data_IF_804639824889
#
_entry.id   IF_804639824889
#
_cell.length_a   1.000
_cell.length_b   1.000
_cell.length_c   1.000
_cell.angle_alpha   90.00
_cell.angle_beta   90.00
_cell.angle_gamma   90.00
#
_symmetry.space_group_name_H-M   'P 1'
#
loop_
_entity.id
_entity.type
_entity.pdbx_description
1 polymer ?
#
# COMPACT_ATOMS: atom_id res chain seq x y z
N UNK A 1 -5.49 21.79 7.69
CA UNK A 1 -5.43 20.75 8.82
C UNK A 1 -6.89 21.02 9.48
N UNK A 2 -7.40 19.89 10.56
CA UNK A 2 -8.81 20.30 11.20
C UNK A 2 -7.84 20.70 12.87
N UNK A 3 -8.79 21.36 13.40
CA UNK A 3 -8.76 21.35 14.67
C UNK A 3 -9.85 21.16 14.74
N UNK A 4 -9.59 20.35 16.46
CA UNK A 4 -10.50 20.20 17.80
C UNK A 4 -10.85 20.10 19.05
N UNK A 5 -12.13 20.90 19.14
CA UNK A 5 -12.41 21.59 20.51
C UNK A 5 -13.40 20.46 21.03
N UNK A 6 -12.94 19.85 22.01
CA UNK A 6 -12.12 19.85 22.92
C UNK A 6 -10.71 18.95 22.26
N UNK A 7 -9.49 19.38 22.61
CA UNK A 7 -7.83 18.47 21.73
C UNK A 7 -9.05 16.71 22.16
N UNK A 8 -8.17 16.22 21.11
CA UNK A 8 -8.19 14.99 20.73
C UNK A 8 -7.05 14.44 22.19
N UNK A 9 -7.66 13.06 22.46
CA UNK A 9 -6.45 12.63 23.83
C UNK A 9 -4.66 12.31 23.17
N UNK A 10 -4.51 12.08 23.88
CA UNK A 10 -2.63 12.01 23.37
C UNK A 10 -2.43 10.93 22.30
N UNK A 11 -3.07 9.80 23.23
CA UNK A 11 -3.02 8.54 22.25
C UNK A 11 -2.89 8.88 20.56
N UNK A 12 -4.43 9.34 20.27
CA UNK A 12 -5.11 9.85 18.90
C UNK A 12 -4.12 10.76 18.46
N UNK A 13 -3.42 11.89 19.05
CA UNK A 13 -2.75 12.59 18.51
C UNK A 13 -1.36 12.08 18.06
N UNK A 14 -0.43 11.49 19.01
CA UNK A 14 0.59 10.45 18.53
C UNK A 14 0.89 9.76 17.35
N UNK A 15 -0.70 8.79 17.37
CA UNK A 15 -0.80 7.65 15.76
C UNK A 15 -1.16 8.97 14.87
N UNK A 16 -1.67 10.19 15.20
CA UNK A 16 -1.80 11.20 13.79
C UNK A 16 -0.58 11.72 13.35
N UNK A 17 -0.18 12.16 14.05
CA UNK A 17 1.72 12.68 14.13
C UNK A 17 2.68 11.97 13.73
N UNK A 18 2.57 10.44 13.99
CA UNK A 18 3.95 9.59 13.64
C UNK A 18 3.58 8.51 12.82
N UNK A 19 2.52 8.46 11.94
CA UNK A 19 2.34 7.46 10.85
C UNK A 19 2.11 8.58 9.49
N UNK A 20 3.24 8.98 8.96
CA UNK A 20 3.37 9.80 7.72
C UNK A 20 3.13 8.34 6.84
N UNK A 21 2.63 9.12 5.83
CA UNK A 21 2.31 8.07 4.05
C UNK A 21 4.03 8.23 4.07
N UNK A 22 4.16 6.73 3.18
CA UNK A 22 4.92 6.34 1.95
C UNK A 22 5.51 7.59 0.72
N UNK A 23 6.11 7.68 0.17
CA UNK A 23 6.58 8.69 -0.97
C UNK A 23 6.70 7.31 -2.29
N UNK A 24 5.72 7.75 -3.19
CA UNK A 24 5.46 7.16 -4.57
C UNK A 24 5.18 7.74 -6.21
N UNK A 25 5.17 7.55 -7.09
CA UNK A 25 4.96 7.74 -8.30
C UNK A 25 4.67 6.92 -8.98
N UNK A 26 3.57 6.35 -9.14
CA UNK A 26 3.25 5.60 -10.24
C UNK A 26 3.49 5.55 -11.70
N UNK A 27 3.78 4.63 -12.32
CA UNK A 27 3.91 4.86 -13.76
C UNK A 27 3.19 3.78 -14.50
N UNK A 28 2.86 3.98 -15.60
CA UNK A 28 2.01 3.40 -16.65
C UNK A 28 2.79 3.64 -18.12
N UNK A 29 2.82 2.74 -18.76
CA UNK A 29 3.74 2.77 -20.05
C UNK A 29 3.16 1.62 -21.15
N UNK A 30 2.10 1.93 -22.06
CA UNK A 30 1.57 1.70 -23.06
C UNK A 30 2.33 1.41 -24.48
N UNK A 31 2.23 0.27 -24.24
CA UNK A 31 3.01 -0.53 -25.44
C UNK A 31 2.46 -0.56 -27.47
N UNK A 32 2.38 -1.42 -28.24
CA UNK A 32 1.70 -1.79 -29.61
C UNK A 32 1.16 -3.29 -29.40
N UNK A 33 2.20 -3.83 -28.44
CA UNK A 33 2.47 -5.35 -28.40
C UNK A 33 2.74 -5.79 -27.28
N UNK A 34 2.11 -6.83 -26.11
CA UNK A 34 2.69 -7.48 -25.07
C UNK A 34 4.05 -7.79 -25.87
N UNK A 35 4.98 -7.50 -26.00
CA UNK A 35 6.22 -8.24 -26.03
C UNK A 35 7.06 -8.95 -24.97
N UNK A 36 6.74 -8.73 -24.19
CA UNK A 36 7.66 -9.45 -22.68
C UNK A 36 6.16 -10.91 -22.67
N UNK A 37 5.26 -10.77 -23.44
CA UNK A 37 5.09 -12.38 -23.01
C UNK A 37 5.01 -13.35 -24.16
N UNK A 38 5.60 -12.64 -25.43
CA UNK A 38 6.14 -13.53 -26.48
C UNK A 38 7.49 -14.22 -25.97
N UNK A 39 8.08 -13.30 -25.42
CA UNK A 39 9.78 -14.15 -24.79
C UNK A 39 9.14 -15.05 -23.40
N UNK A 40 7.94 -15.39 -22.91
CA UNK A 40 8.07 -16.21 -21.91
C UNK A 40 7.61 -15.41 -20.65
N UNK A 41 7.88 -13.97 -20.59
CA UNK A 41 7.68 -13.32 -19.30
C UNK A 41 6.47 -13.13 -18.91
N UNK A 42 5.95 -12.81 -17.94
CA UNK A 42 5.04 -12.91 -16.95
C UNK A 42 4.46 -10.96 -16.88
N UNK A 43 5.50 -10.08 -17.33
CA UNK A 43 5.41 -8.79 -17.16
C UNK A 43 5.65 -8.02 -15.72
N UNK A 44 5.91 -8.83 -14.83
CA UNK A 44 6.22 -8.61 -13.49
C UNK A 44 7.57 -9.16 -13.15
N UNK A 45 8.11 -7.94 -12.44
CA UNK A 45 9.59 -8.07 -12.01
C UNK A 45 10.18 -6.68 -10.47
N UNK A 46 10.82 -7.29 -9.56
CA UNK A 46 11.37 -6.82 -7.97
C UNK A 46 12.60 -6.33 -8.85
N UNK A 47 12.97 -5.33 -8.67
CA UNK A 47 14.01 -4.65 -8.56
C UNK A 47 14.68 -3.73 -7.52
N UNK A 48 15.97 -3.26 -7.70
CA UNK A 48 16.63 -2.14 -6.80
C UNK A 48 16.59 -1.11 -7.58
N UNK A 49 15.92 -0.69 -8.80
CA UNK A 49 16.61 0.09 -9.62
C UNK A 49 17.70 -0.26 -10.88
N UNK A 50 18.62 -0.97 -11.01
CA UNK A 50 19.75 -1.46 -11.86
C UNK A 50 20.35 -0.40 -11.98
N UNK A 51 20.82 0.17 -13.59
CA UNK A 51 21.74 1.02 -13.55
C UNK A 51 20.72 2.21 -13.84
N UNK A 52 21.42 3.03 -13.47
CA UNK A 52 21.19 5.00 -13.47
C UNK A 52 21.38 5.22 -15.07
N UNK A 53 20.95 6.11 -15.54
CA UNK A 53 20.94 7.06 -16.76
C UNK A 53 21.11 8.29 -16.31
N UNK A 54 20.73 8.54 -15.23
CA UNK A 54 20.53 10.01 -14.53
C UNK A 54 22.33 10.30 -14.07
N UNK A 55 22.75 11.17 -14.18
CA UNK A 55 24.20 11.58 -13.17
C UNK A 55 23.93 11.84 -11.66
N UNK A 56 24.85 11.28 -11.19
CA UNK A 56 24.45 11.76 -9.61
C UNK A 56 23.58 10.48 -9.04
N UNK A 57 23.10 9.97 -9.80
CA UNK A 57 22.05 8.73 -9.16
C UNK A 57 22.73 7.26 -9.11
N UNK A 58 22.68 6.25 -8.19
CA UNK A 58 23.18 5.27 -8.10
C UNK A 58 22.45 4.16 -8.84
N UNK A 59 21.21 4.36 -8.67
CA UNK A 59 20.21 3.14 -9.36
C UNK A 59 19.03 3.78 -10.41
N UNK A 60 18.58 3.15 -11.41
CA UNK A 60 17.37 3.45 -12.07
C UNK A 60 16.28 3.89 -11.00
N UNK A 61 15.02 4.11 -11.60
CA UNK A 61 13.81 5.19 -10.58
C UNK A 61 13.04 3.75 -9.66
N UNK A 62 12.83 2.57 -11.01
CA UNK A 62 11.73 1.46 -10.47
C UNK A 62 11.97 0.42 -9.31
N UNK A 63 10.93 -0.07 -8.61
CA UNK A 63 11.48 -0.85 -7.56
C UNK A 63 10.18 -1.85 -7.80
N UNK A 64 9.25 -2.27 -8.34
CA UNK A 64 8.16 -2.92 -8.53
C UNK A 64 7.55 -2.84 -9.94
N UNK A 65 7.42 -3.55 -10.69
CA UNK A 65 6.49 -3.32 -11.84
C UNK A 65 5.53 -4.91 -12.14
N UNK A 66 4.47 -4.90 -12.39
CA UNK A 66 3.50 -5.69 -12.78
C UNK A 66 2.71 -5.33 -14.65
N UNK A 67 2.32 -6.88 -15.10
CA UNK A 67 1.42 -6.32 -16.17
C UNK A 67 0.22 -5.21 -16.20
N UNK A 68 0.37 -4.47 -16.59
CA UNK A 68 -0.97 -3.77 -16.51
C UNK A 68 -1.70 -3.85 -18.15
N UNK A 69 -2.00 -4.96 -19.14
CA UNK A 69 -3.14 -5.51 -19.75
C UNK A 69 -4.61 -5.24 -19.24
N UNK A 70 -4.92 -4.35 -19.71
CA UNK A 70 -6.36 -4.01 -20.01
C UNK A 70 -7.47 -5.03 -20.08
N UNK A 71 -8.82 -5.11 -19.13
CA UNK A 71 -9.87 -6.29 -20.17
C UNK A 71 -9.94 -6.24 -21.38
N UNK A 72 -9.63 -5.03 -22.22
CA UNK A 72 -9.37 -4.71 -23.27
C UNK A 72 -9.03 -5.88 -24.21
N UNK A 73 -7.34 -5.87 -23.51
CA UNK A 73 -6.24 -6.62 -24.43
C UNK A 73 -5.07 -5.02 -25.03
N UNK A 74 -5.41 -3.82 -24.48
CA UNK A 74 -3.96 -3.13 -24.34
C UNK A 74 -3.04 -3.22 -23.52
N UNK A 75 -1.65 -3.46 -24.42
CA UNK A 75 -0.58 -3.51 -23.43
C UNK A 75 0.24 -2.69 -22.93
N UNK A 76 0.29 -2.74 -21.25
CA UNK A 76 0.63 -1.78 -20.64
C UNK A 76 1.94 -2.43 -19.74
N UNK A 77 2.61 -2.18 -19.39
CA UNK A 77 3.78 -2.15 -18.03
C UNK A 77 3.40 -1.34 -17.05
N UNK A 78 2.64 -1.47 -15.57
CA UNK A 78 2.69 -0.38 -14.49
C UNK A 78 4.22 -0.54 -13.70
N UNK A 79 4.69 0.33 -13.14
CA UNK A 79 5.95 0.71 -12.90
C UNK A 79 5.34 1.44 -11.60
N UNK A 80 6.35 1.52 -10.00
CA UNK A 80 6.33 2.37 -9.25
C UNK A 80 7.84 2.31 -9.51
N UNK A 81 7.89 3.53 -8.51
CA UNK A 81 9.39 4.47 -8.25
C UNK A 81 8.75 4.91 -6.66
N UNK A 82 9.10 4.29 -5.95
CA UNK A 82 8.73 3.83 -4.24
C UNK A 82 10.27 4.66 -3.30
N UNK A 83 9.16 4.75 -2.33
CA UNK A 83 10.35 5.29 -0.78
C UNK A 83 11.84 6.38 -1.58
N UNK A 84 12.83 5.03 -1.36
CA UNK A 84 14.33 6.38 -1.59
C UNK A 84 14.37 6.95 -2.74
N UNK A 85 14.34 6.03 -3.61
CA UNK A 85 14.30 6.42 -5.16
C UNK A 85 13.07 7.14 -5.59
N UNK A 86 12.23 6.92 -4.86
CA UNK A 86 11.31 8.48 -5.24
C UNK A 86 11.69 9.56 -4.94
N UNK A 87 12.47 10.01 -3.69
CA UNK A 87 12.80 10.71 -3.15
C UNK A 87 13.65 11.45 -3.96
N UNK A 88 14.90 10.40 -4.61
CA UNK A 88 15.57 11.41 -5.48
C UNK A 88 15.67 11.47 -6.83
N UNK A 89 14.17 11.06 -7.55
CA UNK A 89 13.96 11.08 -8.67
C UNK A 89 13.15 12.45 -8.90
N UNK A 90 12.00 12.76 -7.61
CA UNK A 90 11.30 13.76 -7.61
C UNK A 90 11.55 15.26 -7.99
N UNK A 91 12.93 15.30 -7.64
CA UNK A 91 13.69 16.46 -8.56
C UNK A 91 14.02 16.28 -9.78
N UNK A 92 13.94 14.83 -10.23
CA UNK A 92 14.63 14.66 -11.85
C UNK A 92 12.90 15.70 -12.93
N UNK A 93 14.30 15.73 -13.92
CA UNK A 93 12.60 16.61 -14.92
C UNK A 93 12.07 15.44 -15.31
N UNK A 94 10.92 15.92 -16.08
CA UNK A 94 10.26 15.00 -16.09
C UNK A 94 10.01 13.81 -17.73
N UNK A 95 10.97 14.20 -18.60
CA UNK A 95 11.28 13.88 -19.20
C UNK A 95 12.39 13.10 -19.60
N UNK A 96 13.59 13.68 -18.51
CA UNK A 96 14.73 12.90 -18.02
C UNK A 96 14.22 11.55 -17.08
N UNK A 97 13.54 11.38 -16.34
CA UNK A 97 12.19 10.62 -15.31
C UNK A 97 11.76 9.25 -16.33
N UNK A 98 11.38 10.12 -17.43
CA UNK A 98 10.77 9.40 -18.24
C UNK A 98 11.74 8.23 -18.84
N UNK A 99 12.73 9.08 -19.54
CA UNK A 99 13.92 8.11 -20.09
C UNK A 99 14.24 7.36 -19.57
N UNK A 100 14.93 7.75 -17.94
CA UNK A 100 15.27 6.68 -16.98
C UNK A 100 14.36 5.43 -16.57
N UNK A 101 12.99 5.71 -16.85
CA UNK A 101 11.97 4.22 -16.07
C UNK A 101 11.91 3.33 -17.72
N UNK A 102 12.12 4.28 -18.64
CA UNK A 102 12.05 3.29 -20.24
C UNK A 102 13.58 2.34 -20.09
N UNK A 103 14.64 3.03 -19.72
CA UNK A 103 15.91 2.69 -19.85
C UNK A 103 15.64 1.09 -18.48
N UNK A 104 14.95 2.02 -17.23
CA UNK A 104 14.87 0.40 -16.23
C UNK A 104 14.13 -0.50 -17.04
N UNK A 105 13.32 -0.32 -17.53
CA UNK A 105 12.33 -1.29 -18.38
C UNK A 105 12.78 -2.26 -19.81
N UNK A 106 13.88 -1.67 -19.97
CA UNK A 106 14.55 -2.01 -21.13
C UNK A 106 15.66 -3.15 -20.92
N UNK A 107 16.56 -2.61 -19.85
CA UNK A 107 17.15 -3.97 -18.98
C UNK A 107 16.88 -5.28 -18.60
N UNK A 108 15.32 -5.23 -17.94
CA UNK A 108 14.34 -6.34 -17.41
C UNK A 108 13.25 -6.96 -18.82
N UNK A 109 13.22 -6.07 -19.60
CA UNK A 109 12.21 -6.94 -20.81
C UNK A 109 12.86 -6.47 -22.13
N UNK A 110 13.55 -6.25 -22.05
CA UNK A 110 14.62 -5.85 -23.71
C UNK A 110 14.19 -4.73 -24.49
N UNK A 111 14.48 -4.37 -25.74
CA UNK A 111 14.66 -2.91 -26.05
C UNK A 111 13.58 -2.13 -26.59
N UNK A 112 13.09 -3.01 -26.91
CA UNK A 112 11.15 -2.76 -27.09
C UNK A 112 10.37 -1.91 -26.08
N UNK A 113 10.72 -1.58 -25.09
CA UNK A 113 10.57 -1.27 -23.65
C UNK A 113 10.71 0.42 -24.27
N UNK A 114 11.76 0.41 -25.25
CA UNK A 114 12.45 2.25 -25.06
C UNK A 114 11.40 2.94 -26.64
N UNK A 115 10.04 2.03 -26.78
CA UNK A 115 9.55 2.14 -27.88
C UNK A 115 7.74 2.29 -27.10
N UNK A 116 7.58 3.01 -26.70
CA UNK A 116 6.31 3.05 -26.00
C UNK A 116 5.40 4.06 -26.89
N UNK A 117 3.57 3.66 -27.44
CA UNK A 117 2.76 4.78 -27.24
C UNK A 117 2.29 5.44 -26.54
N UNK A 118 2.36 5.29 -25.21
CA UNK A 118 1.90 6.39 -24.39
C UNK A 118 2.62 6.18 -22.81
N UNK A 119 3.01 7.15 -21.61
CA UNK A 119 3.51 7.15 -21.34
C UNK A 119 3.03 8.29 -20.23
N UNK A 120 2.54 7.92 -19.49
CA UNK A 120 1.25 8.27 -18.05
C UNK A 120 2.14 8.16 -16.43
N UNK A 121 2.60 9.26 -15.21
CA UNK A 121 2.88 9.10 -14.47
C UNK A 121 1.71 9.99 -13.49
N UNK A 122 1.74 9.51 -12.33
CA UNK A 122 1.07 10.44 -11.10
C UNK A 122 1.97 10.41 -10.03
N UNK A 123 2.59 11.12 -9.90
CA UNK A 123 3.43 11.81 -8.40
C UNK A 123 2.53 11.52 -7.22
N UNK A 124 1.94 11.03 -6.17
CA UNK A 124 1.07 11.10 -4.94
C UNK A 124 1.84 11.95 -4.03
N UNK A 125 3.53 12.42 -4.08
CA UNK A 125 3.62 13.16 -2.93
C UNK A 125 3.08 14.53 -3.38
N UNK A 126 2.94 14.67 -4.18
CA UNK A 126 2.07 16.15 -4.58
C UNK A 126 0.52 16.64 -4.72
N UNK A 127 -0.32 15.17 -4.06
CA UNK A 127 -1.47 15.20 -3.75
C UNK A 127 -1.86 15.88 -3.05
N UNK A 128 -2.82 17.14 -2.91
CA UNK A 128 -2.59 18.04 -1.85
C UNK A 128 -3.07 17.34 -0.09
N UNK A 129 -4.72 16.39 -0.76
CA UNK A 129 -5.36 16.13 0.33
C UNK A 129 -4.25 14.49 0.95
N UNK A 130 -3.56 13.92 0.11
CA UNK A 130 -2.88 12.39 0.47
C UNK A 130 -1.28 13.11 1.14
N UNK A 131 -0.70 13.98 0.51
CA UNK A 131 0.78 14.29 0.68
C UNK A 131 1.72 12.97 0.32
N UNK A 132 1.08 11.60 -0.23
CA UNK A 132 2.14 10.77 -0.14
C UNK A 132 1.53 9.61 -0.75
N UNK A 133 2.06 8.42 -0.42
CA UNK A 133 1.06 7.06 -0.63
C UNK A 133 2.21 6.09 -0.75
N UNK A 134 2.07 4.62 -1.15
CA UNK A 134 0.59 4.09 -0.69
C UNK A 134 -0.13 3.80 0.12
N UNK A 135 0.92 3.66 1.27
CA UNK A 135 0.19 3.31 2.82
C UNK A 135 0.39 4.66 3.62
N UNK A 136 0.06 4.71 4.72
CA UNK A 136 0.73 5.21 6.05
C UNK A 136 1.34 3.99 6.79
N UNK A 137 2.66 4.59 7.36
CA UNK A 137 3.73 3.74 8.09
C UNK A 137 4.07 4.33 9.50
N UNK A 138 4.01 3.20 10.33
CA UNK A 138 3.97 3.56 12.02
C UNK A 138 5.56 3.79 12.01
N UNK A 139 5.95 4.82 12.49
CA UNK A 139 7.14 4.99 13.31
C UNK A 139 7.80 4.36 14.44
N UNK A 140 8.67 4.22 14.43
CA UNK A 140 9.20 3.32 15.67
C UNK A 140 8.82 3.85 16.86
N UNK A 141 8.74 3.61 17.96
CA UNK A 141 7.91 3.66 18.93
C UNK A 141 6.78 4.53 19.70
N UNK A 142 5.65 3.93 18.60
CA UNK A 142 4.25 4.73 18.48
C UNK A 142 3.36 2.91 19.21
N UNK A 143 4.12 1.86 19.51
CA UNK A 143 3.09 0.28 19.36
C UNK A 143 1.82 0.76 20.38
N UNK A 144 2.42 0.93 21.46
CA UNK A 144 1.17 1.33 22.28
C UNK A 144 0.22 2.06 22.16
N UNK A 145 0.26 3.02 21.26
CA UNK A 145 -0.60 4.26 21.18
C UNK A 145 -1.80 3.78 19.69
N UNK A 146 -0.69 2.80 18.80
CA UNK A 146 -1.52 2.38 17.92
C UNK A 146 -3.06 1.67 18.08
N UNK A 147 -2.80 1.01 19.56
CA UNK A 147 -4.04 -0.23 19.57
C UNK A 147 -5.26 0.67 20.13
N UNK A 148 -4.94 1.52 20.95
CA UNK A 148 -5.83 2.42 21.01
C UNK A 148 -6.20 3.74 19.92
N UNK A 149 -5.06 4.70 19.96
CA UNK A 149 -5.59 5.31 18.75
C UNK A 149 -5.82 5.47 17.47
N UNK A 150 -5.63 4.43 17.00
CA UNK A 150 -6.06 4.47 15.15
C UNK A 150 -7.82 3.93 15.06
N UNK A 151 -8.57 3.89 16.39
CA UNK A 151 -9.68 3.26 15.54
C UNK A 151 -10.77 3.71 17.13
N UNK A 152 -10.12 4.00 17.64
CA UNK A 152 -11.11 4.02 19.26
C UNK A 152 -11.85 5.75 19.22
N UNK A 153 -13.13 5.70 19.20
CA UNK A 153 -14.21 7.03 19.54
C UNK A 153 -13.75 7.95 20.08
N UNK A 154 -13.56 9.48 19.74
CA UNK A 154 -13.95 10.72 20.60
C UNK A 154 -15.31 11.47 20.65
N UNK A 155 -15.79 10.62 21.72
CA UNK A 155 -17.68 11.72 21.39
C UNK A 155 -18.29 10.97 21.19
N UNK A 156 -18.21 12.07 19.66
CA UNK A 156 -19.62 11.57 18.65
C UNK A 156 -18.65 11.20 17.30
N UNK A 157 -16.94 11.51 17.44
CA UNK A 157 -16.50 11.48 16.37
C UNK A 157 -15.72 10.00 15.99
N UNK A 158 -15.62 9.14 15.06
CA UNK A 158 -15.63 8.20 14.66
C UNK A 158 -14.86 7.96 13.70
N UNK A 159 -13.76 7.02 13.92
CA UNK A 159 -12.37 7.51 12.43
C UNK A 159 -12.78 5.88 11.61
N UNK A 160 -12.82 6.29 10.50
CA UNK A 160 -12.83 5.35 9.19
C UNK A 160 -11.44 5.41 8.35
N UNK A 161 -11.32 4.96 7.57
CA UNK A 161 -10.40 5.03 6.47
C UNK A 161 -9.32 3.71 7.03
N UNK A 162 -8.70 3.54 5.88
CA UNK A 162 -7.70 1.91 5.43
C UNK A 162 -7.06 1.77 6.86
N UNK A 163 -6.35 2.44 7.32
CA UNK A 163 -5.29 3.02 8.65
C UNK A 163 -5.80 2.00 9.54
N UNK A 164 -7.22 2.34 10.01
CA UNK A 164 -8.19 1.86 11.13
C UNK A 164 -9.05 0.86 10.65
N UNK A 165 -8.63 0.01 10.01
CA UNK A 165 -9.06 -1.44 9.31
C UNK A 165 -8.47 -2.57 10.32
N UNK A 166 -9.03 -3.79 10.49
CA UNK A 166 -8.50 -4.53 11.63
C UNK A 166 -8.00 -5.91 10.71
N UNK A 167 -8.59 -5.71 9.47
CA UNK A 167 -7.96 -6.96 8.24
C UNK A 167 -7.71 -5.71 7.04
N UNK A 168 -7.03 -6.06 5.91
CA UNK A 168 -6.21 -5.46 5.06
C UNK A 168 -6.00 -3.92 5.16
N UNK A 169 -5.17 -3.33 6.11
CA UNK A 169 -4.57 -1.94 6.32
C UNK A 169 -4.20 -1.52 5.26
N UNK A 170 -4.15 -0.52 4.85
CA UNK A 170 -3.64 -0.18 3.41
C UNK A 170 -4.23 -0.45 2.28
N UNK A 171 -5.23 -1.35 2.05
CA UNK A 171 -6.16 -1.52 0.66
C UNK A 171 -7.54 -1.12 0.89
N UNK A 172 -8.04 -1.23 -0.39
CA UNK A 172 -8.96 -0.60 -0.80
C UNK A 172 -10.30 -1.56 0.62
N UNK A 173 -9.94 -2.97 0.32
CA UNK A 173 -10.84 -3.66 1.06
C UNK A 173 -10.86 -3.28 2.52
N UNK A 174 -9.70 -2.70 3.28
CA UNK A 174 -9.79 -2.19 4.71
C UNK A 174 -10.48 -0.67 4.76
N UNK A 175 -10.29 -0.06 3.68
CA UNK A 175 -11.34 1.18 3.48
C UNK A 175 -12.62 0.81 3.37
N UNK A 176 -13.24 -0.19 3.12
CA UNK A 176 -14.22 -0.46 2.64
C UNK A 176 -14.80 -1.19 4.35
N UNK A 177 -14.21 -1.91 4.69
CA UNK A 177 -13.94 -2.46 6.15
C UNK A 177 -14.02 -1.53 7.12
N UNK A 178 -13.85 -0.63 7.48
CA UNK A 178 -13.20 0.49 8.17
C UNK A 178 -14.37 0.99 7.71
N UNK A 179 -15.20 1.45 7.19
CA UNK A 179 -16.07 2.50 6.70
C UNK A 179 -17.54 1.56 7.58
N UNK A 180 -17.45 0.56 6.76
CA UNK A 180 -18.51 -0.66 7.25
C UNK A 180 -18.45 -0.39 9.04
N UNK A 181 -17.59 -0.50 9.72
CA UNK A 181 -17.56 -0.74 11.38
C UNK A 181 -17.62 0.59 11.50
N UNK A 182 -17.37 1.78 11.22
CA UNK A 182 -17.52 2.95 11.32
C UNK A 182 -18.77 3.29 11.46
N UNK A 183 -19.68 2.85 10.87
CA UNK A 183 -21.47 3.27 10.22
C UNK A 183 -21.97 2.16 11.37
N UNK A 184 -21.49 1.06 11.40
CA UNK A 184 -21.72 0.14 12.72
C UNK A 184 -21.75 0.47 14.45
N UNK A 185 -20.90 1.45 14.69
CA UNK A 185 -20.00 2.07 15.57
C UNK A 185 -21.31 3.01 15.82
N UNK A 186 -21.81 4.06 14.76
CA UNK A 186 -22.50 4.87 15.15
C UNK A 186 -23.90 4.29 15.26
N UNK A 187 -24.51 2.96 14.21
CA UNK A 187 -26.03 2.73 14.88
C UNK A 187 -26.12 2.16 15.78
N UNK A 188 -24.89 1.97 16.45
CA UNK A 188 -24.89 0.94 18.02
C UNK A 188 -25.88 2.27 19.02
N UNK A 189 -25.21 3.19 18.56
CA UNK A 189 -25.72 4.31 19.57
C UNK A 189 -26.79 4.80 19.18
N UNK A 190 -26.90 4.81 18.03
CA UNK A 190 -28.43 5.60 17.80
C UNK A 190 -29.48 5.05 17.60
N UNK A 191 -29.12 3.47 16.78
CA UNK A 191 -30.57 2.88 16.57
C UNK A 191 -30.05 1.65 16.63
N UNK A 192 -29.65 1.05 18.49
CA UNK A 192 -29.22 -0.66 18.84
C UNK A 192 -30.04 -1.87 18.28
N UNK A 193 -31.14 -1.27 18.08
CA UNK A 193 -32.23 -2.56 17.62
C UNK A 193 -32.44 -2.90 16.05
N UNK A 194 -31.39 -1.91 15.20
CA UNK A 194 -30.81 -2.66 13.62
C UNK A 194 -29.47 -3.35 13.86
N UNK A 195 -28.73 -3.53 15.23
CA UNK A 195 -27.53 -4.01 14.55
C UNK A 195 -27.42 -5.05 15.69
N UNK A 196 -26.92 -6.36 14.47
CA UNK A 196 -26.44 -7.01 15.16
C UNK A 196 -25.33 -7.63 15.85
N UNK A 197 -25.48 -8.50 16.46
CA UNK A 197 -23.78 -8.98 17.22
C UNK A 197 -22.47 -9.35 16.02
N UNK A 198 -23.22 -9.34 14.97
CA UNK A 198 -21.84 -9.70 13.84
C UNK A 198 -21.48 -8.76 13.54
N UNK A 199 -21.97 -7.58 13.35
CA UNK A 199 -22.27 -6.16 12.89
C UNK A 199 -21.02 -5.30 13.73
N UNK A 200 -20.68 -6.00 15.08
CA UNK A 200 -20.08 -5.23 15.87
C UNK A 200 -18.43 -6.09 16.45
N UNK A 201 -18.53 -7.13 15.56
CA UNK A 201 -17.77 -7.97 15.67
C UNK A 201 -15.91 -7.11 15.57
N UNK A 202 -16.02 -6.23 14.17
CA UNK A 202 -15.16 -5.79 14.25
C UNK A 202 -14.41 -4.34 14.86
N UNK A 203 -15.98 -3.61 15.55
CA UNK A 203 -15.85 -2.93 16.52
C UNK A 203 -14.97 -3.37 17.77
N UNK A 204 -14.70 -1.92 18.32
CA UNK A 204 -14.06 -1.93 20.02
C UNK A 204 -15.24 -2.38 21.44
N UNK A 205 -16.57 -2.54 20.82
CA UNK A 205 -17.77 -2.65 21.56
C UNK A 205 -18.03 -4.15 22.13
N UNK A 206 -17.37 -4.89 20.93
CA UNK A 206 -17.46 -6.35 21.61
C UNK A 206 -16.20 -6.69 22.87
N UNK A 207 -15.84 -5.60 23.09
CA UNK A 207 -13.87 -6.33 23.92
C UNK A 207 -14.45 -5.73 25.94
N UNK A 208 -16.07 -4.72 25.56
CA UNK A 208 -16.52 -3.80 26.96
C UNK A 208 -16.87 -4.86 27.61
N UNK A 209 -17.92 -5.91 27.04
CA UNK A 209 -18.63 -6.48 28.21
C UNK A 209 -18.21 -8.02 28.90
N UNK A 210 -16.87 -8.41 28.53
CA UNK A 210 -16.04 -8.91 28.77
C UNK A 210 -14.57 -8.79 30.37
N UNK A 211 -15.04 -8.21 31.26
CA UNK A 211 -14.10 -8.27 32.27
C UNK A 211 -15.48 -8.61 33.80
N UNK A 212 -15.35 -9.77 33.92
CA UNK A 212 -15.43 -10.75 34.60
C UNK A 212 -15.54 -12.32 34.37
N UNK A 213 -14.54 -12.70 34.17
CA UNK A 213 -14.23 -13.95 34.64
C UNK A 213 -12.60 -14.66 34.56
N UNK A 214 -12.08 -14.63 35.73
CA UNK A 214 -11.18 -15.62 36.59
C UNK A 214 -10.18 -15.73 35.18
N UNK A 215 -8.81 -15.88 35.40
CA UNK A 215 -7.69 -16.07 34.71
C UNK A 215 -7.81 -17.74 35.06
N UNK A 216 -7.97 -18.37 34.14
CA UNK A 216 -6.96 -20.01 34.44
C UNK A 216 -6.09 -19.77 33.50
N UNK A 217 -4.84 -20.35 33.57
CA UNK A 217 -3.63 -20.48 32.97
C UNK A 217 -3.44 -21.76 31.49
N UNK A 218 -3.32 -22.03 30.49
CA UNK A 218 -2.79 -22.48 29.75
C UNK A 218 -2.87 -21.72 28.21
N UNK A 219 -1.37 -22.36 27.55
CA UNK A 219 -0.85 -22.61 26.13
C UNK A 219 -0.28 -21.82 25.52
N UNK A 220 0.66 -21.55 25.60
CA UNK A 220 1.54 -20.70 24.40
C UNK A 220 1.41 -21.09 22.98
N UNK A 221 0.66 -20.42 22.21
CA UNK A 221 0.65 -20.36 20.63
C UNK A 221 1.41 -19.52 19.76
N UNK A 222 2.13 -19.82 19.89
CA UNK A 222 3.52 -18.48 19.15
C UNK A 222 2.98 -18.33 17.53
N UNK A 223 1.89 -17.23 17.29
CA UNK A 223 1.63 -16.99 16.07
C UNK A 223 2.50 -15.51 15.19
N UNK A 224 2.98 -16.60 14.41
CA UNK A 224 4.18 -16.33 13.27
C UNK A 224 3.71 -14.79 12.76
N UNK A 225 3.46 -13.87 13.00
CA UNK A 225 3.13 -12.57 12.09
C UNK A 225 4.06 -12.38 10.86
N UNK A 226 3.83 -12.60 9.67
CA UNK A 226 4.40 -12.46 8.28
C UNK A 226 4.69 -10.69 8.48
N UNK A 227 5.70 -10.27 8.72
CA UNK A 227 6.19 -8.77 8.15
C UNK A 227 6.66 -8.77 6.82
N UNK A 228 5.55 -8.78 6.17
CA UNK A 228 6.63 -8.06 4.39
C UNK A 228 7.10 -6.65 4.29
N UNK A 229 8.76 -6.89 5.40
CA UNK A 229 9.67 -5.83 5.53
C UNK A 229 9.84 -5.96 3.78
N UNK A 230 9.51 -5.04 2.88
CA UNK A 230 10.39 -4.49 1.57
C UNK A 230 11.60 -4.13 2.19
N UNK A 231 12.73 -5.14 2.84
CA UNK A 231 13.85 -4.57 2.22
C UNK A 231 14.93 -5.96 2.26
N UNK A 232 15.66 -6.10 1.23
CA UNK A 232 16.33 -7.01 0.88
C UNK A 232 16.17 -7.55 -0.42
N UNK A 233 16.91 -7.76 -1.61
CA UNK A 233 16.80 -7.72 -2.65
C UNK A 233 16.71 -9.24 -3.00
N UNK A 234 16.22 -9.95 -3.75
CA UNK A 234 16.55 -11.61 -4.58
C UNK A 234 15.95 -11.16 -5.99
N UNK A 235 16.68 -11.02 -6.74
CA UNK A 235 16.36 -11.40 -8.13
C UNK A 235 15.40 -12.16 -8.76
N UNK A 236 13.83 -12.09 -8.64
CA UNK A 236 12.96 -13.37 -9.37
C UNK A 236 12.65 -12.53 -10.41
N UNK A 237 12.81 -13.27 -11.77
CA UNK A 237 12.07 -13.13 -12.97
C UNK A 237 11.40 -14.43 -13.06
N UNK A 238 10.20 -14.53 -12.79
CA UNK A 238 9.03 -15.40 -12.33
C UNK A 238 8.66 -15.33 -14.43
N UNK A 239 9.32 -16.65 -14.99
CA UNK A 239 9.40 -17.64 -15.82
C UNK A 239 7.93 -18.41 -15.48
N UNK A 240 7.41 -18.29 -16.45
CA UNK A 240 6.00 -19.24 -16.51
C UNK A 240 6.61 -20.72 -16.87
N UNK A 241 5.96 -21.74 -16.07
CA UNK A 241 6.22 -23.09 -15.90
C UNK A 241 5.01 -23.26 -16.49
N UNK A 242 4.52 -23.34 -17.59
CA UNK A 242 3.54 -24.00 -18.00
C UNK A 242 4.18 -25.61 -19.32
N UNK A 243 3.79 -26.26 -19.16
CA UNK A 243 3.80 -27.86 -19.49
C UNK A 243 5.25 -28.39 -18.82
N UNK A 244 4.96 -29.12 -18.40
CA UNK A 244 5.22 -30.65 -18.40
C UNK A 244 4.82 -31.33 -17.05
N UNK A 245 3.47 -32.34 -17.74
CA UNK A 245 2.48 -33.36 -17.20
C UNK A 245 2.64 -34.13 -18.24
N UNK A 246 3.23 -35.66 -18.02
CA UNK A 246 2.87 -36.88 -18.44
C UNK A 246 3.10 -37.05 -19.96
N UNK A 247 4.03 -37.93 -19.82
CA UNK A 247 4.20 -39.85 -20.17
C UNK A 247 5.01 -40.00 -19.26
#
# INVERSE_FOLDING_TARGET
MIEYVPSLPSEKLNVIHRMPVGNITKVIVTYKTSFWRTVGFSGEAVTYGGSSIINGLDHGPLCIIFDGITSKGSPALVGFIGGQQQIQYASVEADDRKRAVLHSLSELFGKQALDPIDYKEKNWDEEPYNHGGPVSVATPGIGTSITAGLREPFGRLHFAGTESATVWCGFINGAVQSGYRAANEILYHLRPQVITASDLEDTNYIKRTRVSKSRKHGGTILHWVAVLALAGGVFYLIRNRALLTNF
#
